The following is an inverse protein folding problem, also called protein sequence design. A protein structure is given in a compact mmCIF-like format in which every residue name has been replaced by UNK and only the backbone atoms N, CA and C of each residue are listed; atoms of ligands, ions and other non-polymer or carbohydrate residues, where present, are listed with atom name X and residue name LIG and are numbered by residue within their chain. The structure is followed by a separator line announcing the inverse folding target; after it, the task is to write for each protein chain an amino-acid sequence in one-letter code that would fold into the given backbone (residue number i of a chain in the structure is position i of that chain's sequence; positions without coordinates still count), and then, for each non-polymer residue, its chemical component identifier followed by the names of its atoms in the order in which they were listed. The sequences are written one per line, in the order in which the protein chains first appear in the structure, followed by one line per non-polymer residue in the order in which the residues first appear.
data_IF_308233028119
#
_entry.id   IF_308233028119
#
_cell.length_a   1.000
_cell.length_b   1.000
_cell.length_c   1.000
_cell.angle_alpha   90.00
_cell.angle_beta   90.00
_cell.angle_gamma   90.00
#
_symmetry.space_group_name_H-M   'P 1'
#
loop_
_entity.id
_entity.type
_entity.pdbx_description
1 polymer ?
#
# COMPACT_ATOMS: atom_id res chain seq x y z
N UNK A 1 7.06 -18.00 -9.37
CA UNK A 1 6.18 -17.25 -8.31
C UNK A 1 6.82 -15.54 -8.42
N UNK A 2 5.73 -14.78 -8.55
CA UNK A 2 6.05 -13.28 -8.39
C UNK A 2 7.20 -13.64 -7.27
N UNK A 3 7.97 -12.30 -7.46
CA UNK A 3 8.80 -11.91 -5.70
C UNK A 3 8.35 -10.42 -5.43
N UNK A 4 7.92 -10.10 -4.31
CA UNK A 4 7.44 -8.72 -4.29
C UNK A 4 8.90 -8.25 -2.82
N UNK A 5 8.41 -7.03 -3.20
CA UNK A 5 9.55 -6.44 -2.17
C UNK A 5 8.41 -5.03 -1.62
N UNK A 6 7.79 -5.06 -0.20
CA UNK A 6 6.29 -4.34 0.37
C UNK A 6 7.53 -2.73 0.81
N UNK A 7 6.68 -1.77 0.49
CA UNK A 7 6.71 -0.53 1.49
C UNK A 7 5.70 0.02 1.68
N UNK A 8 6.32 0.12 3.46
CA UNK A 8 4.75 0.17 3.90
C UNK A 8 4.74 1.17 5.80
N UNK A 9 3.61 1.14 5.87
CA UNK A 9 3.64 2.24 7.21
C UNK A 9 2.54 1.66 8.14
N UNK A 10 3.34 0.45 8.71
CA UNK A 10 1.98 -0.30 9.51
C UNK A 10 0.77 0.75 9.79
N UNK A 11 -0.23 0.01 9.69
CA UNK A 11 -1.55 0.88 10.01
C UNK A 11 -2.18 -0.95 9.99
N UNK A 12 -3.43 -0.89 10.98
CA UNK A 12 -4.61 -2.02 10.71
C UNK A 12 -4.75 -2.51 9.48
N UNK A 13 -4.54 -2.03 8.21
CA UNK A 13 -4.75 -3.10 6.97
C UNK A 13 -3.85 -3.54 6.57
N UNK A 14 -2.53 -2.76 6.73
CA UNK A 14 -1.00 -3.02 6.02
C UNK A 14 -0.82 -4.30 6.68
N UNK A 15 -1.26 -4.57 8.33
CA UNK A 15 -1.18 -5.49 8.55
C UNK A 15 -2.52 -6.94 8.14
N UNK A 16 -2.45 -6.55 7.59
CA UNK A 16 -3.53 -7.36 6.45
C UNK A 16 -2.96 -7.88 5.07
N UNK A 17 -2.38 -6.56 4.34
CA UNK A 17 -1.16 -6.65 3.40
C UNK A 17 -0.09 -7.61 3.54
N UNK A 18 0.70 -7.36 4.73
CA UNK A 18 1.67 -8.35 4.94
C UNK A 18 1.69 -9.71 5.26
N UNK A 19 0.22 -10.34 6.11
CA UNK A 19 0.23 -10.98 6.19
C UNK A 19 -0.43 -12.17 4.64
N UNK A 20 -1.25 -11.33 4.30
CA UNK A 20 -1.45 -11.75 3.11
C UNK A 20 -0.70 -12.52 2.04
N UNK A 21 0.33 -11.22 1.98
CA UNK A 21 1.77 -11.76 1.31
C UNK A 21 2.93 -12.67 1.86
N UNK A 22 2.28 -12.85 3.13
CA UNK A 22 3.23 -14.03 3.90
C UNK A 22 2.75 -15.47 3.72
N UNK A 23 1.47 -15.44 4.16
CA UNK A 23 0.65 -16.57 4.10
C UNK A 23 0.47 -17.05 2.97
N UNK A 24 0.14 -16.43 1.63
CA UNK A 24 0.08 -16.93 -0.01
C UNK A 24 1.06 -18.11 -0.03
N UNK A 25 0.97 -18.97 -0.56
CA UNK A 25 2.21 -19.58 -1.06
C UNK A 25 2.72 -19.41 -2.90
N UNK A 26 1.62 -18.84 -3.22
CA UNK A 26 1.89 -18.45 -4.91
C UNK A 26 2.88 -16.91 -4.71
N UNK A 27 3.47 -16.53 -4.19
CA UNK A 27 4.47 -15.09 -3.96
C UNK A 27 5.63 -15.27 -3.18
N UNK A 28 7.09 -14.67 -3.38
CA UNK A 28 7.89 -14.81 -2.38
C UNK A 28 8.22 -13.25 -2.23
N UNK A 29 7.69 -13.07 -0.90
CA UNK A 29 7.97 -11.69 -0.15
C UNK A 29 9.54 -11.67 0.32
N UNK A 30 10.22 -11.10 -0.48
CA UNK A 30 11.83 -10.65 -0.62
C UNK A 30 12.02 -9.95 0.40
N UNK A 31 11.54 -8.93 0.75
CA UNK A 31 11.63 -8.04 1.76
C UNK A 31 10.40 -7.04 1.91
N UNK A 32 10.54 -6.11 3.09
CA UNK A 32 9.56 -4.83 3.72
C UNK A 32 10.41 -3.66 3.91
N UNK A 33 10.00 -3.20 3.30
CA UNK A 33 10.83 -1.54 3.61
C UNK A 33 9.54 -0.94 4.94
N UNK A 34 10.35 0.08 5.33
CA UNK A 34 9.38 0.76 6.26
C UNK A 34 9.35 2.19 6.29
N UNK A 35 7.92 2.59 6.13
CA UNK A 35 8.28 4.63 6.11
C UNK A 35 7.15 5.36 7.31
N UNK A 36 7.79 6.41 7.01
CA UNK A 36 6.29 7.06 8.03
C UNK A 36 4.93 7.17 7.45
N UNK A 37 3.73 7.33 8.40
CA UNK A 37 3.14 7.58 7.88
C UNK A 37 1.37 7.92 9.23
N UNK A 38 0.88 6.47 9.10
CA UNK A 38 -0.26 6.16 9.60
C UNK A 38 0.76 6.32 11.40
N UNK A 39 1.65 6.08 11.66
CA UNK A 39 2.45 6.69 12.65
C UNK A 39 3.47 6.84 12.62
N UNK A 40 4.51 7.11 13.27
CA UNK A 40 5.85 7.34 13.44
C UNK A 40 6.83 6.12 12.90
N UNK A 41 7.92 6.84 11.83
CA UNK A 41 8.62 5.18 11.16
C UNK A 41 9.11 4.21 12.61
N UNK A 42 9.23 4.53 13.59
CA UNK A 42 10.17 3.62 14.57
C UNK A 42 9.09 2.39 15.09
N UNK A 43 7.80 3.64 15.07
CA UNK A 43 6.67 2.50 15.46
C UNK A 43 5.81 1.55 14.46
N UNK A 44 5.87 2.06 13.23
CA UNK A 44 5.59 1.38 11.89
C UNK A 44 6.66 0.08 11.54
N UNK A 45 7.91 0.30 11.52
CA UNK A 45 9.19 -0.41 11.92
C UNK A 45 8.88 -1.62 12.84
N UNK A 46 8.65 -1.16 13.84
CA UNK A 46 8.31 -2.13 15.24
C UNK A 46 7.46 -2.76 14.90
N UNK A 47 5.71 -2.34 14.08
CA UNK A 47 4.36 -3.55 13.62
C UNK A 47 4.93 -4.15 12.78
N UNK A 48 5.26 -3.83 11.87
CA UNK A 48 5.97 -4.56 10.87
C UNK A 48 6.66 -5.67 11.15
N UNK A 49 7.42 -5.76 12.38
CA UNK A 49 8.18 -6.85 12.60
C UNK A 49 7.46 -7.81 13.50
N UNK A 50 6.34 -7.25 14.48
CA UNK A 50 5.48 -7.63 14.97
C UNK A 50 4.52 -8.75 13.94
N UNK A 51 3.99 -8.23 12.70
CA UNK A 51 3.71 -9.07 12.38
C UNK A 51 4.33 -10.26 11.51
N UNK A 52 5.34 -9.80 10.86
CA UNK A 52 6.21 -10.73 10.55
C UNK A 52 6.19 -12.05 11.43
N UNK A 53 6.23 -11.90 12.47
CA UNK A 53 6.59 -12.41 14.10
C UNK A 53 5.36 -13.47 13.86
N UNK A 54 3.95 -12.66 13.86
CA UNK A 54 2.80 -13.45 14.25
C UNK A 54 2.54 -14.39 13.30
N UNK A 55 3.45 -14.25 11.42
CA UNK A 55 2.96 -14.67 10.01
C UNK A 55 3.88 -15.89 10.36
N UNK A 56 4.89 -16.44 11.50
CA UNK A 56 6.11 -16.91 11.14
C UNK A 56 7.42 -16.84 10.01
N UNK A 57 7.26 -15.62 9.55
CA UNK A 57 8.21 -15.30 8.51
C UNK A 57 9.46 -14.42 9.45
N UNK A 58 9.89 -14.14 10.34
CA UNK A 58 10.73 -13.53 10.98
C UNK A 58 12.30 -13.75 10.35
N UNK A 59 12.35 -14.38 9.13
CA UNK A 59 13.39 -14.67 8.15
C UNK A 59 13.47 -13.37 7.32
N UNK A 60 12.21 -12.54 6.93
CA UNK A 60 12.07 -11.52 5.65
C UNK A 60 12.85 -10.79 6.29
N UNK A 61 13.73 -10.18 5.19
CA UNK A 61 14.88 -8.81 5.58
C UNK A 61 13.30 -7.74 5.93
N UNK A 62 13.91 -6.56 6.73
CA UNK A 62 13.20 -5.70 7.16
C UNK A 62 14.03 -4.19 7.50
N UNK A 63 13.78 -3.67 6.60
CA UNK A 63 14.76 -1.95 7.14
C UNK A 63 13.63 -0.98 7.11
N UNK A 64 14.44 -0.18 8.12
CA UNK A 64 13.76 1.33 8.14
C UNK A 64 14.07 2.48 7.05
N UNK A 65 13.14 3.00 7.03
CA UNK A 65 13.30 3.84 5.88
C UNK A 65 12.77 5.63 5.90
N UNK A 66 12.52 6.07 5.62
CA UNK A 66 12.40 7.46 5.46
C UNK A 66 11.48 8.24 6.84
N UNK A 67 11.97 8.82 7.44
CA UNK A 67 11.08 9.20 9.08
C UNK A 67 10.24 10.31 8.51
N UNK A 68 10.05 11.33 7.42
CA UNK A 68 9.40 12.40 7.17
C UNK A 68 9.35 12.58 5.74
N UNK A 69 8.66 13.13 5.04
CA UNK A 69 8.26 13.88 3.68
C UNK A 69 9.76 14.83 3.13
N UNK A 70 9.71 14.43 1.46
CA UNK A 70 11.11 14.50 0.71
C UNK A 70 11.33 16.49 1.46
N UNK A 71 10.11 17.32 0.98
CA UNK A 71 10.33 18.41 1.25
C UNK A 71 9.88 19.68 1.83
N UNK A 72 8.58 19.05 2.54
CA UNK A 72 7.80 19.73 3.80
C UNK A 72 7.42 18.98 4.73
N UNK A 73 7.64 19.59 5.66
CA UNK A 73 7.15 18.36 7.15
C UNK A 73 5.65 17.84 6.97
N UNK A 74 5.76 16.88 7.59
CA UNK A 74 3.97 16.43 7.23
C UNK A 74 3.53 16.83 8.59
N UNK A 75 2.21 17.36 7.87
CA UNK A 75 1.63 17.95 8.90
C UNK A 75 0.43 17.50 10.16
N UNK A 76 0.04 15.50 10.12
CA UNK A 76 -0.87 15.18 10.60
C UNK A 76 -0.33 13.98 10.45
N UNK A 77 -0.57 12.63 11.55
CA UNK A 77 -0.25 11.28 11.53
C UNK A 77 -1.96 10.71 11.25
N UNK A 78 -2.41 9.33 10.56
CA UNK A 78 -3.72 8.90 10.64
C UNK A 78 -4.17 8.04 12.04
N UNK A 79 -3.73 8.66 12.95
CA UNK A 79 -3.78 8.05 14.19
C UNK A 79 -5.47 7.88 15.11
N UNK A 80 -6.42 9.02 13.83
CA UNK A 80 -7.55 9.05 14.01
C UNK A 80 -8.43 7.62 13.87
N UNK A 81 -8.03 7.15 12.77
CA UNK A 81 -8.49 5.80 11.76
C UNK A 81 -7.35 4.16 12.67
N UNK A 82 -5.67 4.61 12.76
CA UNK A 82 -5.55 3.44 13.03
C UNK A 82 -5.12 3.21 14.66
N UNK A 83 -5.56 4.72 15.37
CA UNK A 83 -4.91 4.54 16.97
C UNK A 83 -3.71 4.20 17.07
N UNK A 84 -3.47 4.72 18.61
CA UNK A 84 -2.17 5.69 19.09
C UNK A 84 -0.74 4.84 18.92
N UNK A 85 -0.88 3.42 18.50
CA UNK A 85 0.05 2.61 17.96
C UNK A 85 0.16 2.31 16.41
N UNK A 86 -0.62 3.04 15.77
CA UNK A 86 -1.09 2.36 14.59
C UNK A 86 -1.75 0.86 14.26
N UNK A 87 -2.16 0.83 15.30
CA UNK A 87 -2.83 -1.29 15.03
C UNK A 87 -3.71 -0.55 16.49
N UNK A 88 -4.44 0.12 16.20
CA UNK A 88 -5.64 0.30 17.42
C UNK A 88 -5.40 0.32 18.73
N UNK A 89 -4.37 0.76 19.09
CA UNK A 89 -3.92 0.56 20.61
C UNK A 89 -3.66 -0.74 20.79
N UNK A 90 -3.53 -1.95 20.40
CA UNK A 90 -3.52 -3.30 20.46
C UNK A 90 -2.39 -4.14 19.95
N UNK A 91 -0.87 -2.73 19.18
CA UNK A 91 0.10 -3.88 19.00
C UNK A 91 0.39 -4.94 19.74
N UNK A 92 0.49 -4.89 21.30
CA UNK A 92 1.28 -5.79 22.18
C UNK A 92 0.21 -7.32 21.99
N UNK A 93 -0.69 -7.02 21.63
CA UNK A 93 -1.43 -8.27 21.27
C UNK A 93 -0.38 -9.53 20.13
N UNK A 94 0.40 -8.79 19.51
CA UNK A 94 1.09 -9.50 18.54
C UNK A 94 2.37 -9.75 19.15
N UNK A 95 3.25 -10.91 18.68
CA UNK A 95 4.42 -11.11 19.12
C UNK A 95 5.53 -9.84 19.44
N UNK A 96 6.83 -10.09 20.26
CA UNK A 96 7.32 -8.73 20.72
C UNK A 96 8.73 -8.88 19.24
N UNK A 97 8.81 -7.87 18.82
CA UNK A 97 9.65 -7.42 17.50
C UNK A 97 11.12 -8.16 18.02
N UNK A 98 11.08 -9.67 17.37
CA UNK A 98 12.47 -10.44 17.44
C UNK A 98 12.98 -10.53 16.22
N UNK A 99 12.52 -9.68 15.08
CA UNK A 99 12.90 -9.63 13.96
C UNK A 99 14.11 -8.40 13.88
N UNK A 100 15.51 -8.61 13.83
CA UNK A 100 16.05 -7.45 14.09
C UNK A 100 16.25 -6.81 12.13
N UNK A 101 16.24 -5.46 12.41
CA UNK A 101 16.66 -4.25 11.10
C UNK A 101 17.58 -4.78 10.40
N UNK A 102 17.61 -4.59 9.08
CA UNK A 102 18.74 -4.74 8.52
C UNK A 102 20.30 -3.18 8.67
N UNK A 103 20.99 -3.80 9.13
CA UNK A 103 22.08 -2.56 9.18
C UNK A 103 21.47 -1.62 7.72
N UNK A 104 21.26 -1.87 6.74
CA UNK A 104 21.05 -1.18 5.65
C UNK A 104 19.94 -0.51 5.85
N UNK A 105 19.81 0.97 5.02
CA UNK A 105 18.17 1.80 4.84
C UNK A 105 17.34 0.95 4.01
N UNK A 106 16.07 1.60 4.13
CA UNK A 106 14.95 0.78 3.24
C UNK A 106 15.67 0.76 1.76
N UNK A 107 16.18 2.08 0.92
CA UNK A 107 16.46 2.39 -0.21
C UNK A 107 18.08 1.31 -0.13
N UNK A 108 18.60 1.09 0.31
CA UNK A 108 20.08 0.35 0.25
C UNK A 108 19.34 -1.60 0.35
N UNK A 109 18.67 -1.52 1.35
CA UNK A 109 17.72 -2.94 1.33
C UNK A 109 17.09 -3.05 0.38
N UNK A 110 16.30 -2.22 -0.60
CA UNK A 110 15.56 -2.79 -2.04
C UNK A 110 16.73 -2.72 -2.60
N UNK A 111 17.68 -1.74 -3.37
CA UNK A 111 18.72 -1.77 -4.23
C UNK A 111 19.15 -3.34 -4.12
N UNK A 112 19.94 -4.21 -3.06
CA UNK A 112 20.63 -5.22 -2.83
C UNK A 112 19.53 -6.50 -3.23
N UNK A 113 18.38 -6.41 -2.65
CA UNK A 113 17.36 -7.42 -3.12
C UNK A 113 16.54 -7.20 -4.72
N UNK A 114 17.06 -6.04 -5.54
CA UNK A 114 16.57 -6.11 -6.59
C UNK A 114 17.78 -6.15 -7.47
N UNK A 115 19.03 -6.55 -7.27
CA UNK A 115 20.31 -6.52 -8.01
C UNK A 115 20.37 -8.15 -7.61
N UNK A 116 19.50 -8.69 -6.60
CA UNK A 116 19.87 -10.37 -6.10
C UNK A 116 18.95 -11.41 -6.96
N UNK A 117 17.76 -10.22 -7.08
CA UNK A 117 16.81 -11.01 -7.79
C UNK A 117 17.11 -11.58 -9.07
N UNK A 118 17.12 -12.61 -9.48
CA UNK A 118 17.24 -12.92 -11.29
C UNK A 118 16.27 -12.97 -12.06
N UNK A 119 15.20 -12.44 -11.26
CA UNK A 119 13.75 -11.96 -12.65
C UNK A 119 13.34 -10.46 -11.70
N UNK A 120 12.65 -9.58 -12.72
CA UNK A 120 12.37 -8.41 -12.28
C UNK A 120 11.22 -8.63 -11.22
N UNK A 121 11.36 -7.62 -9.82
CA UNK A 121 10.55 -7.96 -9.10
C UNK A 121 9.36 -6.73 -8.68
N UNK A 122 8.53 -6.91 -8.13
CA UNK A 122 7.08 -6.03 -8.13
C UNK A 122 7.18 -5.51 -6.64
N UNK A 123 7.33 -4.09 -6.86
CA UNK A 123 7.60 -3.16 -5.66
C UNK A 123 6.06 -2.80 -5.60
N UNK A 124 5.73 -3.16 -3.79
CA UNK A 124 4.28 -2.72 -3.50
C UNK A 124 4.18 -1.93 -2.49
N UNK A 125 4.30 -0.40 -3.32
CA UNK A 125 4.40 0.57 -1.82
C UNK A 125 2.30 0.49 -1.28
N UNK A 126 2.82 0.72 -0.04
CA UNK A 126 1.36 0.86 0.63
C UNK A 126 1.42 1.85 1.38
N UNK A 127 2.29 2.59 1.53
CA UNK A 127 2.64 3.81 2.58
C UNK A 127 2.83 4.74 1.61
N UNK A 128 3.14 6.25 2.07
CA UNK A 128 3.77 7.58 1.73
C UNK A 128 5.52 7.46 0.38
N UNK A 129 4.95 7.19 -0.74
CA UNK A 129 6.16 7.03 -1.15
C UNK A 129 7.41 7.31 -1.44
N UNK A 130 7.95 7.84 -0.53
CA UNK A 130 9.28 8.37 -0.12
C UNK A 130 10.15 7.43 -0.42
N UNK A 131 10.51 6.42 0.02
CA UNK A 131 11.33 5.59 0.32
C UNK A 131 11.85 5.02 -1.33
N UNK A 132 10.16 4.94 -1.97
CA UNK A 132 10.05 5.10 -3.63
C UNK A 132 10.99 6.14 -4.90
N UNK A 133 10.57 7.09 -4.15
CA UNK A 133 11.34 8.56 -4.80
C UNK A 133 12.49 8.33 -4.47
N UNK A 134 13.17 8.03 -3.17
CA UNK A 134 14.53 8.36 -3.21
C UNK A 134 15.22 6.75 -4.00
N UNK A 135 14.87 5.94 -3.85
CA UNK A 135 14.99 4.89 -4.43
C UNK A 135 15.46 5.08 -6.31
N UNK A 136 14.57 5.53 -6.91
CA UNK A 136 14.56 5.85 -8.10
C UNK A 136 15.23 7.20 -8.36
N UNK A 137 15.54 8.16 -7.71
CA UNK A 137 16.56 9.26 -7.76
C UNK A 137 17.56 8.95 -7.41
N UNK A 138 18.15 8.29 -6.42
CA UNK A 138 19.67 7.62 -6.24
C UNK A 138 20.28 6.62 -7.21
N UNK A 139 19.06 5.88 -7.69
CA UNK A 139 19.58 4.27 -8.14
C UNK A 139 18.49 4.19 -9.64
N UNK A 140 18.81 5.40 -10.49
CA UNK A 140 17.92 5.16 -12.01
C UNK A 140 18.38 3.95 -12.98
N UNK A 141 19.58 3.33 -12.85
CA UNK A 141 19.99 2.02 -13.30
C UNK A 141 19.82 0.88 -12.71
N UNK A 142 18.66 1.03 -11.77
CA UNK A 142 17.39 -0.27 -11.45
C UNK A 142 16.14 -0.76 -11.36
N UNK A 143 16.17 0.81 -12.62
CA UNK A 143 14.67 0.19 -13.29
C UNK A 143 14.61 -1.10 -13.95
N UNK A 144 15.12 -1.58 -15.01
CA UNK A 144 14.62 -2.43 -15.46
C UNK A 144 14.81 -3.89 -14.62
N UNK A 145 15.24 -4.14 -13.40
CA UNK A 145 14.96 -5.13 -12.31
C UNK A 145 13.56 -4.78 -11.53
N UNK A 146 12.81 -4.14 -11.53
CA UNK A 146 11.59 -3.59 -11.40
C UNK A 146 10.75 -3.88 -12.49
N UNK A 147 9.66 -5.00 -12.01
CA UNK A 147 8.67 -5.12 -13.33
C UNK A 147 7.65 -4.28 -13.47
N UNK A 148 6.95 -4.02 -11.95
CA UNK A 148 5.98 -2.98 -12.16
C UNK A 148 6.27 -2.63 -10.56
N UNK A 149 5.55 -1.07 -10.11
CA UNK A 149 5.68 -0.62 -8.85
C UNK A 149 3.61 -0.59 -8.54
N UNK A 150 2.95 -1.40 -7.67
CA UNK A 150 2.01 -1.67 -7.33
C UNK A 150 1.82 -1.03 -5.73
N UNK A 151 0.82 0.32 -6.28
CA UNK A 151 0.88 1.49 -5.56
C UNK A 151 -0.71 1.43 -4.76
N UNK A 152 -0.95 1.18 -3.41
CA UNK A 152 -2.11 2.10 -2.84
C UNK A 152 -1.69 3.35 -2.48
N UNK A 153 -2.78 3.89 -3.06
CA UNK A 153 -3.15 5.66 -2.78
C UNK A 153 -3.50 6.53 -3.88
N UNK A 154 -3.98 7.58 -3.77
CA UNK A 154 -4.79 8.46 -4.43
C UNK A 154 -6.24 8.73 -4.51
N UNK A 155 -6.94 9.12 -4.54
CA UNK A 155 -8.21 9.13 -4.83
C UNK A 155 -8.46 10.32 -6.41
N UNK A 156 -9.58 9.53 -7.59
CA UNK A 156 -9.42 10.27 -8.39
C UNK A 156 -11.01 11.20 -8.03
N UNK A 157 -12.04 10.85 -7.79
CA UNK A 157 -13.14 11.52 -7.40
C UNK A 157 -13.50 12.40 -5.86
N UNK A 158 -12.24 11.94 -5.05
CA UNK A 158 -12.04 12.67 -3.96
C UNK A 158 -11.49 12.48 -2.47
N UNK A 159 -10.79 12.70 -1.81
CA UNK A 159 -10.39 12.09 -0.81
C UNK A 159 -10.54 11.95 0.98
N UNK A 160 -9.44 11.35 1.51
CA UNK A 160 -10.12 10.65 2.78
C UNK A 160 -9.35 11.97 3.60
N UNK A 161 -7.95 12.23 3.67
CA UNK A 161 -7.14 13.30 4.50
C UNK A 161 -8.08 14.89 4.48
N UNK A 162 -7.82 15.36 2.99
CA UNK A 162 -8.91 16.60 2.90
C UNK A 162 -9.47 16.31 1.74
N UNK A 163 -10.87 17.22 1.56
CA UNK A 163 -11.83 16.66 0.17
C UNK A 163 -10.73 16.61 -1.20
N UNK A 164 -9.79 16.48 -1.07
CA UNK A 164 -9.22 16.29 -2.71
C UNK A 164 -8.10 15.17 -2.28
N UNK A 165 -7.34 15.22 -1.51
CA UNK A 165 -6.50 14.15 -1.30
C UNK A 165 -6.35 12.72 -0.53
N UNK A 166 -6.05 11.78 -1.06
CA UNK A 166 -5.82 10.68 -0.31
C UNK A 166 -4.26 10.90 0.70
N UNK A 167 -4.90 10.22 1.73
CA UNK A 167 -3.51 10.05 2.51
C UNK A 167 -2.38 10.17 2.54
N UNK A 168 -2.26 8.89 1.39
CA UNK A 168 -0.80 8.07 1.34
C UNK A 168 -0.17 9.39 0.56
N UNK A 169 -0.70 10.24 -0.59
CA UNK A 169 -0.62 10.63 -1.82
C UNK A 169 -0.26 12.46 -0.76
N UNK A 170 -1.20 12.28 -0.11
CA UNK A 170 -1.03 13.86 0.76
C UNK A 170 -0.14 14.23 1.50
N UNK A 171 0.54 12.89 2.14
CA UNK A 171 1.26 12.66 3.15
C UNK A 171 2.85 13.00 2.56
N UNK A 172 3.20 12.82 1.28
CA UNK A 172 4.54 13.13 0.22
C UNK A 172 4.36 13.21 -1.30
N UNK A 173 3.37 14.52 -1.70
CA UNK A 173 2.65 15.06 -2.91
C UNK A 173 4.30 14.64 -3.92
N UNK A 174 5.21 15.45 -3.45
CA UNK A 174 6.38 15.76 -4.11
C UNK A 174 6.89 14.47 -5.17
N UNK A 175 7.25 13.49 -3.36
CA UNK A 175 7.66 11.93 -3.71
C UNK A 175 6.24 10.93 -4.80
N UNK A 176 5.32 11.59 -4.42
CA UNK A 176 4.15 10.73 -5.35
C UNK A 176 4.10 10.88 -6.53
N UNK A 177 4.14 12.42 -6.83
CA UNK A 177 4.27 13.17 -8.44
C UNK A 177 5.55 12.40 -8.80
N UNK A 178 7.27 12.50 -8.31
CA UNK A 178 7.90 11.95 -8.49
C UNK A 178 8.32 10.05 -9.25
N UNK A 179 7.25 9.18 -8.74
CA UNK A 179 7.14 8.07 -9.14
C UNK A 179 5.73 8.16 -9.88
N UNK A 180 4.92 8.57 -9.66
CA UNK A 180 3.68 8.38 -11.02
C UNK A 180 4.24 9.11 -12.28
N UNK A 181 4.92 9.92 -12.51
CA UNK A 181 5.74 10.75 -13.46
C UNK A 181 7.07 10.42 -14.01
N UNK A 182 7.12 9.19 -13.37
CA UNK A 182 8.52 8.40 -13.63
C UNK A 182 8.59 7.74 -15.22
N UNK A 183 9.79 8.04 -15.82
CA UNK A 183 9.70 7.21 -16.85
C UNK A 183 10.17 5.99 -16.96
N UNK A 184 9.95 4.88 -18.01
CA UNK A 184 10.17 3.45 -17.64
C UNK A 184 10.36 2.76 -16.73
N UNK A 185 9.27 3.03 -15.88
CA UNK A 185 8.76 2.53 -14.59
C UNK A 185 6.94 2.17 -14.38
N UNK A 186 6.61 0.77 -14.75
CA UNK A 186 5.29 0.53 -14.83
C UNK A 186 4.93 0.77 -13.75
N UNK A 187 3.89 1.29 -13.62
CA UNK A 187 3.35 1.68 -12.47
C UNK A 187 1.26 1.41 -12.38
N UNK A 188 1.21 0.70 -11.68
CA UNK A 188 -0.33 0.22 -11.30
C UNK A 188 -0.90 0.88 -10.07
N UNK A 189 -2.12 2.17 -10.41
CA UNK A 189 -2.65 2.79 -8.71
C UNK A 189 -3.66 1.79 -8.74
N UNK A 190 -4.10 2.05 -7.28
CA UNK A 190 -4.85 1.35 -6.69
C UNK A 190 -5.67 2.45 -5.74
N UNK A 191 -6.59 2.98 -6.08
CA UNK A 191 -7.03 4.09 -5.40
C UNK A 191 -8.03 3.73 -4.46
N UNK A 192 -8.02 4.60 -3.35
CA UNK A 192 -9.10 4.64 -2.74
C UNK A 192 -10.64 4.54 -3.17
N UNK A 193 -10.72 5.15 -4.10
CA UNK A 193 -12.57 5.24 -5.40
C UNK A 193 -12.64 3.51 -5.75
N UNK A 194 -11.23 2.64 -5.75
CA UNK A 194 -11.69 1.15 -5.89
C UNK A 194 -11.69 0.47 -4.56
N UNK A 195 -10.69 0.98 -3.83
CA UNK A 195 -10.80 -0.35 -2.04
C UNK A 195 -11.88 -0.55 -1.67
N UNK A 196 -12.70 1.44 -1.17
CA UNK A 196 -13.52 1.59 -0.48
C UNK A 196 -14.74 0.59 -1.06
N UNK A 197 -14.52 0.27 -2.29
CA UNK A 197 -15.52 -0.79 -2.87
C UNK A 197 -15.35 -2.29 -2.39
N UNK A 198 -14.35 -2.18 -1.89
CA UNK A 198 -14.10 -3.89 -1.82
C UNK A 198 -14.38 -4.11 -0.01
N UNK A 199 -14.67 -3.37 0.72
CA UNK A 199 -15.08 -3.09 1.98
C UNK A 199 -15.82 -4.73 2.44
N UNK A 200 -14.80 -5.10 3.71
CA UNK A 200 -15.35 -6.64 4.15
C UNK A 200 -16.19 -6.13 5.34
N UNK A 201 -16.73 -6.98 5.99
CA UNK A 201 -18.07 -6.86 6.69
C UNK A 201 -17.81 -7.28 7.96
N UNK A 202 -18.72 -7.19 9.12
CA UNK A 202 -18.39 -7.99 10.39
C UNK A 202 -18.10 -9.68 10.24
N UNK A 203 -19.38 -10.15 9.18
CA UNK A 203 -19.04 -11.42 9.25
C UNK A 203 -18.01 -12.30 8.56
N UNK A 204 -17.37 -11.22 8.02
CA UNK A 204 -16.09 -11.51 6.79
C UNK A 204 -14.81 -11.52 7.86
N UNK A 205 -15.12 -10.55 9.01
CA UNK A 205 -14.25 -10.67 9.79
C UNK A 205 -13.77 -11.68 10.87
N UNK A 206 -15.49 -12.22 11.62
CA UNK A 206 -15.48 -13.19 12.09
C UNK A 206 -15.22 -14.54 11.41
N UNK A 207 -15.37 -15.12 10.39
CA UNK A 207 -14.83 -15.65 9.70
C UNK A 207 -13.47 -16.02 9.91
N UNK A 208 -12.70 -14.64 9.43
CA UNK A 208 -11.38 -14.84 9.49
C UNK A 208 -10.65 -15.37 11.10
N UNK A 209 -11.63 -14.35 12.08
CA UNK A 209 -11.15 -14.87 13.21
C UNK A 209 -11.12 -16.37 13.51
N UNK A 210 -11.98 -17.01 13.27
CA UNK A 210 -12.78 -18.53 13.09
C UNK A 210 -11.46 -19.15 12.47
N UNK A 211 -10.86 -18.61 11.42
CA UNK A 211 -9.55 -19.46 10.94
C UNK A 211 -8.48 -20.46 11.57
N UNK A 212 -8.04 -19.33 12.99
CA UNK A 212 -6.75 -19.63 13.44
C UNK A 212 -6.18 -18.86 14.01
N UNK A 213 -4.96 -18.79 14.90
CA UNK A 213 -4.46 -17.46 15.57
C UNK A 213 -4.12 -16.50 15.01
N UNK A 214 -3.57 -16.29 14.01
CA UNK A 214 -3.32 -15.34 12.85
C UNK A 214 -4.63 -14.32 12.49
N UNK A 215 -5.68 -15.20 12.25
CA UNK A 215 -7.13 -14.34 11.63
C UNK A 215 -7.64 -13.49 12.98
N UNK A 216 -7.63 -14.47 14.10
CA UNK A 216 -7.43 -13.63 15.44
C UNK A 216 -7.28 -12.79 15.71
N UNK A 217 -5.88 -12.41 16.03
CA UNK A 217 -5.03 -11.65 16.07
C UNK A 217 -5.08 -10.51 15.28
N UNK A 218 -5.29 -10.92 13.54
CA UNK A 218 -5.70 -9.61 12.82
C UNK A 218 -6.92 -8.68 12.94
N UNK A 219 -7.97 -9.89 13.37
CA UNK A 219 -9.24 -9.25 13.78
C UNK A 219 -9.38 -8.28 15.00
N UNK A 220 -8.72 -8.52 16.32
CA UNK A 220 -8.28 -7.51 16.94
C UNK A 220 -7.86 -6.50 17.09
N UNK A 221 -6.68 -6.51 16.16
CA UNK A 221 -6.46 -4.95 15.15
C UNK A 221 -7.19 -4.00 14.79
N UNK A 222 -8.50 -4.72 14.29
CA UNK A 222 -9.60 -3.92 13.65
C UNK A 222 -10.68 -2.55 14.50
N UNK A 223 -10.48 -2.76 15.81
CA UNK A 223 -11.11 -2.16 17.01
C UNK A 223 -11.93 -0.81 16.70
N UNK A 224 -10.70 0.03 16.57
CA UNK A 224 -10.93 1.30 16.56
C UNK A 224 -11.15 1.93 15.13
N UNK A 225 -10.77 0.93 13.74
CA UNK A 225 -10.51 0.78 12.25
C UNK A 225 -11.87 0.61 11.79
N UNK A 226 -12.78 -0.16 13.15
CA UNK A 226 -13.98 -0.62 12.64
C UNK A 226 -15.04 0.29 12.62
N UNK A 227 -14.73 0.95 13.92
CA UNK A 227 -15.78 2.78 14.50
C UNK A 227 -15.52 3.10 13.43
N UNK A 228 -14.04 3.70 13.22
CA UNK A 228 -13.83 5.03 12.18
C UNK A 228 -14.47 4.27 10.38
N UNK A 229 -14.42 3.27 9.91
CA UNK A 229 -15.27 2.85 8.61
C UNK A 229 -16.23 2.79 9.09
N UNK A 230 -17.26 2.33 10.15
CA UNK A 230 -18.48 2.38 9.97
C UNK A 230 -18.89 3.84 10.26
N UNK A 231 -17.98 4.73 10.53
CA UNK A 231 -18.64 6.13 10.09
C UNK A 231 -18.72 6.64 9.16
N UNK A 232 -17.34 6.25 8.03
CA UNK A 232 -17.20 6.88 6.97
C UNK A 232 -18.21 6.16 5.98
N UNK A 233 -18.49 4.62 6.25
CA UNK A 233 -19.22 4.09 5.03
C UNK A 233 -20.72 3.94 5.65
N UNK A 234 -21.18 4.07 6.87
CA UNK A 234 -22.34 4.30 7.41
C UNK A 234 -22.87 2.84 7.27
N UNK A 235 -22.18 1.97 7.57
CA UNK A 235 -22.53 0.67 8.00
C UNK A 235 -21.07 -0.16 8.49
N UNK A 236 -21.46 -0.73 9.30
CA UNK A 236 -20.02 -2.15 9.85
C UNK A 236 -19.41 -2.94 9.43
N UNK A 237 -18.08 -1.80 8.39
CA UNK A 237 -17.86 -2.87 7.38
C UNK A 237 -15.90 -2.01 7.76
N UNK A 238 -14.87 -2.40 7.40
CA UNK A 238 -13.76 -2.05 6.76
C UNK A 238 -13.28 -1.91 5.80
N UNK A 239 -12.11 -0.87 5.54
CA UNK A 239 -11.63 -1.26 3.98
C UNK A 239 -10.11 -1.60 4.13
N UNK A 240 -9.92 -2.44 3.43
CA UNK A 240 -8.42 -2.67 3.78
C UNK A 240 -7.80 -2.72 2.53
N UNK A 241 -7.61 -1.27 2.31
CA UNK A 241 -6.84 -0.99 1.25
C UNK A 241 -5.52 -1.41 0.44
N UNK A 242 -4.92 -1.88 1.37
CA UNK A 242 -3.41 -2.15 1.37
C UNK A 242 -3.16 -3.61 0.46
N UNK A 243 -4.20 -4.38 1.15
CA UNK A 243 -4.54 -5.94 0.92
C UNK A 243 -5.31 -5.83 -0.24
N UNK A 244 -6.03 -4.89 -1.11
CA UNK A 244 -6.46 -4.89 -2.35
C UNK A 244 -5.07 -4.56 -3.35
N UNK A 245 -4.28 -3.69 -2.56
CA UNK A 245 -2.97 -3.54 -3.94
C UNK A 245 -1.93 -4.88 -3.71
N UNK A 246 -1.88 -5.20 -2.46
CA UNK A 246 -0.99 -6.22 -2.36
C UNK A 246 -1.40 -7.37 -3.71
N UNK A 247 -2.62 -7.87 -3.00
CA UNK A 247 -3.91 -9.08 -3.87
C UNK A 247 -3.53 -8.78 -5.48
N UNK A 248 -3.44 -7.36 -6.41
CA UNK A 248 -3.60 -7.45 -7.34
C UNK A 248 -1.43 -7.55 -7.75
N UNK A 249 -0.97 -7.31 -6.94
CA UNK A 249 0.34 -8.03 -7.01
C UNK A 249 0.45 -9.28 -7.15
N UNK A 250 -0.21 -9.95 -6.59
CA UNK A 250 0.21 -11.74 -6.56
C UNK A 250 -0.54 -11.94 -7.59
N UNK A 251 -1.77 -11.16 -7.62
CA UNK A 251 -2.97 -12.13 -8.69
C UNK A 251 -2.83 -10.99 -9.96
N UNK A 252 -2.44 -10.97 -10.66
CA UNK A 252 -2.50 -9.51 -11.84
C UNK A 252 -3.48 -9.64 -12.40
N UNK A 253 -4.64 -8.75 -12.41
CA UNK A 253 -5.75 -8.71 -13.38
C UNK A 253 -6.98 -9.35 -12.86
N UNK A 254 -6.35 -8.78 -10.84
CA UNK A 254 -7.41 -9.42 -10.25
C UNK A 254 -8.34 -7.47 -11.03
N UNK A 255 -7.84 -6.31 -10.82
CA UNK A 255 -8.30 -5.18 -10.89
C UNK A 255 -8.53 -4.71 -12.56
N UNK A 256 -9.30 -4.37 -12.82
CA UNK A 256 -9.99 -3.63 -14.46
C UNK A 256 -9.08 -2.14 -13.91
N UNK A 257 -8.02 -2.11 -14.96
CA UNK A 257 -7.29 -1.05 -15.56
C UNK A 257 -7.41 0.04 -16.33
N UNK A 258 -7.43 1.54 -15.96
CA UNK A 258 -7.93 2.19 -17.19
C UNK A 258 -6.28 3.06 -17.26
N UNK A 259 -5.98 3.84 -18.37
CA UNK A 259 -4.27 4.28 -18.70
C UNK A 259 -4.66 5.77 -18.31
N UNK A 260 -4.57 6.64 -17.50
CA UNK A 260 -4.03 8.01 -17.96
C UNK A 260 -2.96 8.23 -17.59
N UNK A 261 -3.13 9.80 -17.97
CA UNK A 261 -2.13 10.96 -17.71
C UNK A 261 -1.82 11.02 -16.54
N UNK A 262 -1.33 11.07 -15.72
CA UNK A 262 -1.17 11.55 -14.10
C UNK A 262 0.09 12.74 -13.49
N UNK A 263 -1.05 13.42 -12.76
CA UNK A 263 0.18 14.48 -11.94
C UNK A 263 -0.46 14.56 -10.73
N UNK A 264 0.30 15.46 -9.44
CA UNK A 264 -0.18 14.95 -8.25
C UNK A 264 0.01 16.88 -7.99
N UNK A 265 -0.74 17.29 -7.51
CA UNK A 265 -0.80 18.90 -7.13
C UNK A 265 0.21 18.77 -5.65
N UNK A 266 1.13 19.58 -5.75
CA UNK A 266 2.02 19.69 -4.80
C UNK A 266 2.16 21.31 -4.36
N UNK A 267 1.78 22.18 -4.63
CA UNK A 267 1.70 23.70 -4.19
C UNK A 267 0.75 23.74 -3.16
N UNK A 268 1.16 24.53 -2.20
CA UNK A 268 -0.07 24.97 -0.72
C UNK A 268 -1.11 25.09 -1.23
N UNK A 269 -2.61 24.56 -0.72
CA UNK A 269 -3.55 25.12 -1.17
C UNK A 269 -4.35 24.07 -0.78
N UNK A 270 -6.01 23.88 -1.20
CA UNK A 270 -6.78 22.95 -0.55
C UNK A 270 -6.61 21.83 -1.52
N UNK A 271 -5.84 21.83 -2.38
CA UNK A 271 -6.07 20.78 -3.59
C UNK A 271 -4.44 19.92 -3.40
N UNK A 272 -3.93 20.39 -2.76
CA UNK A 272 -2.19 19.65 -1.67
C UNK A 272 -2.71 18.59 -2.06
N UNK A 273 -1.68 17.67 -2.50
CA UNK A 273 -1.54 15.71 -2.69
C UNK A 273 -2.92 15.71 -3.42
N UNK A 274 -3.73 16.23 -4.00
CA UNK A 274 -4.56 15.51 -5.14
C UNK A 274 -3.76 15.04 -6.46
N UNK A 275 -4.72 13.90 -6.42
CA UNK A 275 -4.24 13.28 -7.84
C UNK A 275 -4.93 13.98 -8.81
N UNK A 276 -3.89 13.73 -9.69
CA UNK A 276 -5.06 14.53 -11.34
C UNK A 276 -4.78 13.72 -12.35
N UNK A 277 -6.02 12.93 -12.68
CA UNK A 277 -6.25 12.25 -13.81
C UNK A 277 -6.65 12.60 -14.85
N UNK A 278 -6.09 12.72 -16.11
CA UNK A 278 -6.67 13.31 -17.58
C UNK A 278 -7.74 12.20 -17.86
N UNK A 279 -8.83 12.67 -17.58
CA UNK A 279 -9.72 11.59 -18.12
C UNK A 279 -10.57 11.80 -19.69
N UNK A 280 -9.68 12.77 -20.04
CA UNK A 280 -10.12 12.97 -21.72
C UNK A 280 -10.13 11.91 -22.25
N UNK A 281 -10.53 12.24 -23.67
CA UNK A 281 -10.15 11.23 -24.88
C UNK A 281 -8.39 11.79 -25.16
N UNK A 282 -7.66 10.47 -25.20
CA UNK A 282 -6.67 10.63 -25.80
C UNK A 282 -6.02 11.60 -26.99
N UNK A 283 -7.17 11.45 -28.14
CA UNK A 283 -7.09 11.78 -29.26
C UNK A 283 -7.12 13.65 -28.37
N UNK A 284 -8.17 13.88 -27.84
CA UNK A 284 -8.10 15.49 -27.45
C UNK A 284 -6.83 15.95 -27.10
N UNK A 285 -6.54 14.81 -26.09
CA UNK A 285 -4.51 15.52 -24.83
C UNK A 285 -4.10 15.31 -25.98
N UNK A 286 -3.70 14.78 -27.20
CA UNK A 286 -2.52 15.07 -28.08
C UNK A 286 -2.89 16.26 -28.70
N UNK A 287 -3.85 16.81 -29.18
CA UNK A 287 -4.35 18.18 -29.79
C UNK A 287 -4.53 19.42 -28.91
N UNK A 288 -4.31 19.15 -27.57
CA UNK A 288 -3.87 20.13 -26.70
C UNK A 288 -2.68 20.53 -25.77
N UNK A 289 -2.57 20.38 -24.39
CA UNK A 289 -1.24 20.85 -23.88
C UNK A 289 -0.67 19.19 -23.28
N UNK A 290 0.21 18.63 -24.21
CA UNK A 290 0.57 17.52 -24.19
C UNK A 290 1.40 17.51 -22.62
N UNK A 291 0.87 16.33 -21.83
CA UNK A 291 2.04 16.26 -21.06
C UNK A 291 2.89 14.78 -21.61
N UNK A 292 3.92 15.33 -21.20
CA UNK A 292 4.94 14.30 -21.46
C UNK A 292 5.27 13.02 -21.04
N UNK A 293 4.32 12.95 -19.76
CA UNK A 293 4.09 11.87 -18.94
C UNK A 293 3.69 10.51 -19.21
N UNK A 294 4.22 9.34 -19.48
CA UNK A 294 3.58 8.00 -20.08
C UNK A 294 2.12 7.64 -19.10
N UNK A 295 1.17 7.16 -19.33
CA UNK A 295 0.03 6.92 -19.25
C UNK A 295 0.02 6.00 -17.87
N UNK A 296 -0.58 6.47 -16.81
CA UNK A 296 -0.40 4.72 -15.79
C UNK A 296 -1.36 4.24 -15.79
N UNK A 297 -1.40 2.91 -15.45
CA UNK A 297 -2.61 2.12 -15.10
C UNK A 297 -3.42 2.59 -13.81
N UNK A 298 -4.41 3.29 -14.01
CA UNK A 298 -5.69 3.21 -12.62
C UNK A 298 -6.76 2.65 -12.32
N UNK A 299 -6.75 1.89 -11.52
CA UNK A 299 -7.37 0.73 -10.71
C UNK A 299 -8.83 1.40 -10.87
N UNK A 300 -9.72 1.03 -11.84
CA UNK A 300 -11.16 1.66 -11.80
C UNK A 300 -12.32 0.79 -11.79
N UNK A 301 -11.86 -0.72 -11.78
CA UNK A 301 -13.09 -1.78 -11.14
C UNK A 301 -12.60 -3.02 -10.68
N UNK A 302 -12.93 -3.77 -10.46
CA UNK A 302 -12.88 -5.02 -10.42
C UNK A 302 -13.48 -5.78 -11.75
N UNK A 303 -11.78 -6.88 -11.96
CA UNK A 303 -12.10 -7.46 -13.25
C UNK A 303 -13.58 -8.55 -13.28
N UNK A 304 -14.05 -8.80 -14.27
CA UNK A 304 -15.80 -9.46 -14.04
C UNK A 304 -15.67 -10.80 -14.05
N UNK A 305 -14.36 -11.83 -14.08
CA UNK A 305 -14.36 -12.54 -13.87
C UNK A 305 -13.93 -12.77 -11.97
N UNK A 306 -14.02 -11.99 -11.41
CA UNK A 306 -13.56 -11.61 -10.42
C UNK A 306 -14.89 -11.58 -9.16
N UNK A 307 -15.48 -10.41 -9.60
CA UNK A 307 -16.67 -8.95 -8.92
C UNK A 307 -15.86 -8.57 -7.42
N UNK A 308 -16.73 -8.24 -7.27
CA UNK A 308 -16.62 -7.88 -5.62
C UNK A 308 -16.49 -8.98 -4.30
N UNK A 309 -17.73 -9.96 -4.83
CA UNK A 309 -17.45 -10.95 -3.80
C UNK A 309 -16.69 -11.62 -3.73
N UNK A 310 -16.01 -12.31 -5.22
CA UNK A 310 -15.08 -13.35 -5.30
C UNK A 310 -13.74 -12.63 -4.90
N UNK A 311 -13.15 -11.42 -4.95
CA UNK A 311 -12.13 -10.71 -4.09
C UNK A 311 -12.37 -11.03 -2.91
N UNK A 312 -13.02 -10.53 -2.37
CA UNK A 312 -13.70 -10.71 -1.02
C UNK A 312 -13.13 -12.09 -0.25
N UNK A 313 -13.87 -12.90 -1.00
CA UNK A 313 -13.50 -14.23 -1.16
C UNK A 313 -12.18 -14.80 -0.89
N UNK A 314 -11.40 -14.32 -1.94
CA UNK A 314 -10.13 -15.06 -2.34
C UNK A 314 -9.32 -14.10 -1.64
N UNK A 315 -8.94 -12.88 -0.83
CA UNK A 315 -8.69 -12.30 0.44
C UNK A 315 -8.51 -13.67 1.50
N UNK A 316 -10.14 -13.85 1.63
CA UNK A 316 -10.50 -14.45 3.20
C UNK A 316 -9.39 -16.19 2.78
N UNK A 317 -9.32 -16.39 1.27
CA UNK A 317 -8.84 -17.51 1.03
C UNK A 317 -7.02 -17.38 1.47
N UNK A 318 -6.61 -16.36 1.37
CA UNK A 318 -5.47 -16.11 1.04
C UNK A 318 -4.97 -16.02 2.84
N UNK A 319 -5.60 -14.99 3.33
CA UNK A 319 -5.34 -15.09 4.95
C UNK A 319 -5.74 -16.01 6.07
N UNK A 320 -5.97 -17.42 5.33
CA UNK A 320 -6.79 -18.36 6.02
C UNK A 320 -5.79 -20.27 5.79
N UNK A 321 -5.14 -19.52 4.70
CA UNK A 321 -4.05 -20.56 4.38
C UNK A 321 -2.87 -20.67 5.16
N UNK A 322 -2.79 -21.51 5.50
CA UNK A 322 -1.66 -22.08 7.08
C UNK A 322 -0.30 -22.76 5.82
N UNK A 323 0.72 -22.07 6.39
CA UNK A 323 2.44 -22.97 5.56
C UNK A 323 2.70 -24.34 6.45
#
# INVERSE_FOLDING_TARGET
MPALIIDTDPGVDDAFAIALAVLDPDVTLLGVTTVYGNVSVDATTRNAQRILALCGASGVPIARGAERPLVHPHPHRARYAHGSDGLSGRSSVLPDPIVPTADAGAVELMVSLLREATEPVVLVPIGPLTNIALLLAAYPEIKPQIDRVVIMGGAVDGGNVTARAEFNLWSDPEAARRVLTEPDVRCVLVPMDLTCRCAVDVPWLDRLAASGPIGAALRELTTDYLEYYTKALGRPAVVLHDAIAVAEAIWPGMLRTEDYPLDVECAFGPSRGALVADRRRRELIAETVATDTEPVAVAVDVAPEWGFEGVRARLLDGLTRTR
#
